data_IF_623100593923
#
_entry.id   IF_623100593923
#
_cell.length_a   1.000
_cell.length_b   1.000
_cell.length_c   1.000
_cell.angle_alpha   90.00
_cell.angle_beta   90.00
_cell.angle_gamma   90.00
#
_symmetry.space_group_name_H-M   'P 1'
#
loop_
_entity.id
_entity.type
_entity.pdbx_description
1 polymer ?
#
# COMPACT_ATOMS: atom_id res chain seq x y z
N UNK A 1 -3.23 4.47 28.04
CA UNK A 1 -3.96 2.95 28.52
C UNK A 1 -4.44 3.29 29.47
N UNK A 2 -4.69 3.67 30.71
CA UNK A 2 -5.48 3.36 31.86
C UNK A 2 -6.71 4.43 31.63
N UNK A 3 -6.93 5.24 30.42
CA UNK A 3 -8.58 5.67 30.03
C UNK A 3 -9.06 4.87 29.42
N UNK A 4 -8.52 4.27 28.39
CA UNK A 4 -8.97 3.29 27.19
C UNK A 4 -9.31 1.98 27.67
N UNK A 5 -8.65 1.53 29.25
CA UNK A 5 -9.31 0.24 30.17
C UNK A 5 -10.34 0.99 30.50
N UNK A 6 -10.72 1.59 31.08
CA UNK A 6 -11.46 2.42 32.11
C UNK A 6 -13.00 2.32 31.07
N UNK A 7 -13.18 3.14 29.74
CA UNK A 7 -13.85 3.10 28.91
C UNK A 7 -14.36 1.95 27.90
N UNK A 8 -13.29 1.00 28.00
CA UNK A 8 -13.67 -0.53 27.52
C UNK A 8 -14.30 -0.77 28.48
N UNK A 9 -14.16 -1.25 29.95
CA UNK A 9 -14.91 -1.77 30.93
C UNK A 9 -16.14 -1.06 31.06
N UNK A 10 -15.95 0.24 30.80
CA UNK A 10 -17.52 0.86 31.01
C UNK A 10 -18.39 0.44 30.02
N UNK A 11 -17.71 0.26 28.92
CA UNK A 11 -18.45 -0.59 27.59
C UNK A 11 -18.29 -1.93 27.41
N UNK A 12 -18.44 -2.88 28.65
CA UNK A 12 -18.35 -4.15 28.37
C UNK A 12 -17.77 -4.69 27.57
N UNK A 13 -16.20 -4.20 26.66
CA UNK A 13 -15.50 -4.76 26.57
C UNK A 13 -13.60 -4.73 26.95
N UNK A 14 -13.85 -5.22 28.09
CA UNK A 14 -12.68 -5.17 28.65
C UNK A 14 -11.02 -5.53 27.90
N UNK A 15 -11.43 -6.07 27.09
CA UNK A 15 -10.14 -6.85 26.15
C UNK A 15 -9.84 -6.08 24.86
N UNK A 16 -10.29 -5.45 24.98
CA UNK A 16 -10.54 -4.22 23.70
C UNK A 16 -9.99 -2.79 23.90
N UNK A 17 -9.31 -2.46 24.81
CA UNK A 17 -9.07 -1.22 25.02
C UNK A 17 -7.30 -1.62 24.76
N UNK A 18 -6.70 -2.22 24.28
CA UNK A 18 -5.50 -2.49 23.46
C UNK A 18 -5.41 -2.39 21.84
N UNK A 19 -6.65 -2.37 21.23
CA UNK A 19 -6.89 -1.73 20.01
C UNK A 19 -7.25 -0.42 20.06
N UNK A 20 -8.16 -0.13 21.05
CA UNK A 20 -8.55 1.48 20.80
C UNK A 20 -7.28 2.49 20.83
N UNK A 21 -6.29 2.08 21.53
CA UNK A 21 -5.08 2.70 21.15
C UNK A 21 -4.69 3.34 19.52
N UNK A 22 -5.41 2.41 18.48
CA UNK A 22 -5.13 2.60 16.95
C UNK A 22 -6.79 2.68 16.61
N UNK A 23 -7.67 2.10 17.29
CA UNK A 23 -9.10 2.49 16.66
C UNK A 23 -9.78 3.90 17.01
N UNK A 24 -8.94 5.21 16.15
CA UNK A 24 -9.84 6.25 16.07
C UNK A 24 -11.30 7.11 16.40
N UNK A 25 -11.84 6.10 15.39
CA UNK A 25 -13.19 6.84 15.68
C UNK A 25 -14.38 5.79 16.37
N UNK A 26 -15.23 6.59 16.48
CA UNK A 26 -16.22 5.57 17.36
C UNK A 26 -17.13 4.88 16.21
N UNK A 27 -16.97 4.48 15.50
CA UNK A 27 -17.48 3.27 14.62
C UNK A 27 -16.60 2.27 14.20
N UNK A 28 -14.94 2.10 14.61
CA UNK A 28 -14.18 1.20 14.84
C UNK A 28 -14.74 0.74 16.17
N UNK A 29 -14.26 1.39 17.39
CA UNK A 29 -14.95 1.32 18.51
C UNK A 29 -15.64 0.20 18.81
N UNK A 30 -16.74 0.64 18.39
CA UNK A 30 -18.08 0.23 18.44
C UNK A 30 -18.32 -1.23 17.85
N UNK A 31 -17.37 -1.13 16.44
CA UNK A 31 -17.70 -2.10 16.02
C UNK A 31 -16.56 -3.50 16.05
N UNK A 32 -15.54 -2.84 16.45
CA UNK A 32 -14.18 -3.71 16.88
C UNK A 32 -13.31 -4.31 15.35
N UNK A 33 -13.64 -2.91 14.45
CA UNK A 33 -13.21 -3.52 13.39
C UNK A 33 -12.38 -1.94 12.78
N UNK A 34 -10.80 -2.27 12.33
CA UNK A 34 -10.47 -1.22 11.81
C UNK A 34 -11.41 -0.95 10.57
N UNK A 35 -11.48 0.42 10.02
CA UNK A 35 -11.98 1.20 9.15
C UNK A 35 -10.83 1.84 8.15
N UNK A 36 -9.93 3.12 8.66
CA UNK A 36 -8.84 3.31 8.19
C UNK A 36 -7.89 3.10 8.56
N UNK A 37 -6.69 3.70 8.31
CA UNK A 37 -5.54 3.58 8.22
C UNK A 37 -5.08 4.05 9.55
N UNK A 38 -5.22 2.96 10.50
CA UNK A 38 -4.28 3.47 12.00
C UNK A 38 -2.66 3.83 12.03
N UNK A 39 -2.05 4.93 12.79
CA UNK A 39 -0.88 5.15 13.00
C UNK A 39 -0.16 5.51 14.05
N UNK A 40 0.71 4.85 14.86
CA UNK A 40 1.26 4.85 15.86
C UNK A 40 3.06 5.08 15.63
N UNK A 41 3.52 5.02 16.43
CA UNK A 41 4.90 5.12 16.89
C UNK A 41 5.85 4.65 17.93
N UNK A 42 6.75 3.84 17.70
CA UNK A 42 7.29 3.74 18.65
C UNK A 42 8.67 3.27 18.11
N UNK A 43 9.86 3.47 19.50
CA UNK A 43 11.35 3.63 19.37
C UNK A 43 11.59 2.06 20.13
N UNK A 44 12.81 1.58 19.84
CA UNK A 44 13.93 0.70 19.87
C UNK A 44 14.91 1.53 20.36
N UNK A 45 15.91 0.46 21.01
CA UNK A 45 17.36 1.20 21.19
C UNK A 45 18.01 1.18 19.89
N UNK A 46 17.77 0.48 19.15
CA UNK A 46 18.37 0.07 17.71
C UNK A 46 17.60 1.03 16.30
N UNK A 47 16.61 1.67 16.91
CA UNK A 47 15.45 2.41 15.57
C UNK A 47 14.24 2.99 16.12
N UNK A 48 13.53 3.47 15.04
CA UNK A 48 11.78 4.03 15.53
C UNK A 48 11.33 3.23 13.94
N UNK A 49 9.95 3.23 14.44
CA UNK A 49 9.25 2.44 13.72
C UNK A 49 8.03 3.03 13.77
N UNK A 50 7.11 3.52 12.62
CA UNK A 50 6.05 4.03 12.16
C UNK A 50 5.05 2.54 12.04
N UNK A 51 4.17 2.25 12.89
CA UNK A 51 3.21 1.27 12.61
C UNK A 51 1.79 1.56 11.71
N UNK A 52 1.91 1.18 10.59
CA UNK A 52 0.48 1.08 10.26
C UNK A 52 -0.43 0.18 9.66
N UNK A 53 -1.65 0.45 11.17
CA UNK A 53 -2.33 -0.75 11.18
C UNK A 53 -3.10 -0.50 10.27
N UNK A 54 -3.50 -1.41 8.98
CA UNK A 54 -4.17 -1.55 8.04
C UNK A 54 -4.98 -2.87 8.37
N UNK A 55 -6.38 -2.26 7.88
CA UNK A 55 -7.96 -2.69 8.32
C UNK A 55 -7.74 -4.31 7.18
N UNK A 56 -8.25 -5.28 8.35
CA UNK A 56 -7.93 -6.76 7.64
C UNK A 56 -9.60 -6.98 6.92
N UNK A 57 -10.71 -6.60 7.15
CA UNK A 57 -11.95 -6.02 6.53
C UNK A 57 -12.16 -6.23 5.19
N UNK A 58 -12.55 -7.40 4.41
CA UNK A 58 -12.50 -6.81 3.00
C UNK A 58 -13.11 -6.27 2.38
N UNK A 59 -14.50 -5.53 3.06
CA UNK A 59 -14.95 -4.20 2.77
C UNK A 59 -14.18 -2.92 2.56
N UNK A 60 -12.81 -2.99 3.81
CA UNK A 60 -11.62 -1.99 3.18
C UNK A 60 -10.49 -2.49 3.19
N UNK A 61 -10.36 -2.92 2.29
CA UNK A 61 -9.26 -3.12 1.18
C UNK A 61 -8.53 -2.30 0.45
N UNK A 62 -9.35 -1.17 -0.25
CA UNK A 62 -8.56 -0.35 -0.97
C UNK A 62 -7.70 0.64 0.32
N UNK A 63 -8.17 0.87 1.95
CA UNK A 63 -7.61 1.39 2.75
C UNK A 63 -6.19 0.72 3.41
N UNK A 64 -6.22 -0.64 3.16
CA UNK A 64 -5.15 -1.83 3.39
C UNK A 64 -4.17 -1.29 2.06
N UNK A 65 -4.66 -1.38 0.92
CA UNK A 65 -3.65 -1.38 -0.46
C UNK A 65 -3.00 0.36 -0.18
N UNK A 66 -3.69 1.10 0.15
CA UNK A 66 -2.71 2.61 0.54
C UNK A 66 -1.48 2.24 2.05
N UNK A 67 -2.38 1.85 3.01
CA UNK A 67 -1.59 1.55 4.15
C UNK A 67 -0.09 0.41 3.58
N UNK A 68 -0.26 -0.39 3.12
CA UNK A 68 0.30 -1.71 2.61
C UNK A 68 1.63 -0.59 1.80
N UNK A 69 1.24 0.20 0.63
CA UNK A 69 2.37 0.66 -0.01
C UNK A 69 3.23 1.45 0.25
N UNK A 70 2.90 1.99 1.62
CA UNK A 70 3.87 3.31 2.51
C UNK A 70 4.38 1.59 3.20
N UNK A 71 4.37 1.00 3.03
CA UNK A 71 4.87 -0.23 4.76
C UNK A 71 6.32 -0.14 3.78
N UNK A 72 7.58 -0.68 4.77
CA UNK A 72 8.96 -1.90 4.33
C UNK A 72 8.75 -2.70 4.77
N UNK A 73 7.86 -2.77 5.66
CA UNK A 73 7.87 -4.70 6.33
C UNK A 73 6.54 -4.88 6.25
N UNK A 74 6.14 -5.61 6.40
CA UNK A 74 4.88 -6.63 6.73
C UNK A 74 4.99 -7.12 7.86
N UNK A 75 3.78 -7.50 8.85
CA UNK A 75 3.72 -7.99 10.02
C UNK A 75 2.43 -8.69 9.58
N UNK A 76 2.38 -10.28 9.34
CA UNK A 76 1.42 -10.72 9.20
C UNK A 76 0.76 -11.70 10.17
N UNK A 77 -0.34 -11.03 10.90
CA UNK A 77 -0.52 -11.57 11.94
C UNK A 77 -1.76 -12.86 12.06
N UNK A 78 -1.32 -13.91 12.52
CA UNK A 78 -2.05 -15.10 12.43
C UNK A 78 -2.40 -15.64 13.97
N UNK A 79 -3.87 -16.15 13.56
CA UNK A 79 -4.32 -16.73 15.28
C UNK A 79 -3.39 -17.99 15.17
N UNK A 80 -3.57 -18.64 16.54
CA UNK A 80 -3.17 -19.98 16.40
C UNK A 80 -4.44 -21.04 17.13
N UNK A 81 -5.54 -20.73 17.37
CA UNK A 81 -6.44 -20.85 18.05
C UNK A 81 -7.54 -22.17 16.91
N UNK A 82 -7.43 -22.98 17.19
CA UNK A 82 -8.37 -23.84 16.45
C UNK A 82 -9.43 -23.77 15.83
N UNK A 83 -9.79 -23.72 14.07
CA UNK A 83 -11.28 -22.69 14.25
C UNK A 83 -10.55 -21.46 13.69
N UNK A 84 -10.03 -20.84 14.54
CA UNK A 84 -9.89 -19.07 13.81
C UNK A 84 -8.95 -19.38 12.50
N UNK A 85 -7.75 -19.44 12.32
CA UNK A 85 -6.27 -20.10 11.19
C UNK A 85 -7.41 -20.49 9.80
N UNK A 86 -8.22 -21.52 10.45
CA UNK A 86 -8.93 -22.53 9.25
C UNK A 86 -9.84 -21.62 8.46
N UNK A 87 -10.15 -20.61 9.44
CA UNK A 87 -11.53 -19.92 8.67
C UNK A 87 -10.72 -19.07 7.56
N UNK A 88 -9.78 -18.17 8.92
CA UNK A 88 -8.95 -16.77 7.97
C UNK A 88 -8.20 -17.19 6.73
N UNK A 89 -7.68 -18.90 6.64
CA UNK A 89 -6.85 -18.95 5.75
C UNK A 89 -7.64 -20.08 4.47
N UNK A 90 -8.91 -20.48 4.41
CA UNK A 90 -9.31 -21.43 3.51
C UNK A 90 -9.99 -20.79 2.06
N UNK A 91 -10.50 -21.32 1.54
CA UNK A 91 -10.57 -20.23 0.18
C UNK A 91 -11.59 -19.52 0.11
N UNK A 92 -10.70 -18.16 -0.34
CA UNK A 92 -11.77 -16.67 0.05
C UNK A 92 -11.45 -16.05 1.19
N UNK A 93 -10.57 -16.72 1.87
CA UNK A 93 -10.03 -16.46 3.40
C UNK A 93 -9.30 -15.16 3.21
N UNK A 94 -9.21 -13.62 4.01
CA UNK A 94 -8.70 -12.70 4.02
C UNK A 94 -7.19 -12.33 3.84
N UNK A 95 -6.39 -13.62 4.86
CA UNK A 95 -5.14 -14.02 4.92
C UNK A 95 -4.45 -14.29 3.51
N UNK A 96 -5.22 -15.04 2.45
CA UNK A 96 -4.56 -15.24 1.12
C UNK A 96 -4.35 -13.58 0.71
N UNK A 97 -5.97 -12.68 0.21
CA UNK A 97 -5.62 -11.62 -0.30
C UNK A 97 -4.71 -10.56 0.42
N UNK A 98 -4.46 -10.06 1.54
CA UNK A 98 -3.54 -9.84 2.22
C UNK A 98 -2.00 -10.16 2.03
N UNK A 99 -1.74 -11.21 1.73
CA UNK A 99 -0.12 -11.37 1.03
C UNK A 99 -0.23 -11.44 0.20
N UNK A 100 -0.60 -11.36 -0.81
CA UNK A 100 -0.73 -10.79 -2.39
C UNK A 100 -0.51 -9.41 -2.48
N UNK A 101 -1.83 -8.62 -1.68
CA UNK A 101 -1.42 -7.27 -1.81
C UNK A 101 -0.27 -6.54 -1.11
N UNK A 102 0.09 -7.47 -0.22
CA UNK A 102 1.45 -6.59 0.73
C UNK A 102 2.88 -7.31 -0.65
N UNK A 103 2.67 -7.96 -1.15
CA UNK A 103 3.81 -8.49 -2.10
C UNK A 103 3.66 -7.71 -3.33
N UNK A 104 2.40 -7.08 -3.70
CA UNK A 104 2.29 -6.33 -4.74
C UNK A 104 2.77 -4.47 -4.52
N UNK A 105 2.52 -4.18 -3.04
CA UNK A 105 2.34 -2.99 -3.02
C UNK A 105 4.09 -3.10 -2.79
N UNK A 106 5.02 -4.03 -2.81
CA UNK A 106 6.08 -4.05 -2.74
C UNK A 106 7.03 -3.91 -1.82
N UNK A 107 6.40 -4.75 -0.61
CA UNK A 107 6.79 -4.89 0.89
C UNK A 107 7.97 -6.42 0.38
N UNK A 108 9.34 -6.19 0.52
CA UNK A 108 9.84 -7.78 0.77
C UNK A 108 9.97 -8.60 1.92
N UNK A 109 9.71 -8.03 3.04
CA UNK A 109 10.06 -8.82 4.17
C UNK A 109 8.43 -8.45 4.94
N UNK A 110 8.46 -9.89 5.39
CA UNK A 110 6.91 -10.56 5.56
C UNK A 110 7.58 -11.13 7.03
N UNK A 111 6.74 -10.42 8.51
CA UNK A 111 7.28 -11.16 9.69
C UNK A 111 5.92 -11.88 10.06
N UNK A 112 5.70 -13.18 10.04
CA UNK A 112 4.46 -13.80 9.86
C UNK A 112 4.79 -14.29 11.65
N UNK A 113 3.70 -13.68 12.35
CA UNK A 113 3.73 -13.51 13.74
C UNK A 113 2.43 -14.76 14.06
N UNK A 114 2.42 -15.89 14.64
CA UNK A 114 1.77 -16.71 14.97
C UNK A 114 1.16 -16.45 16.49
N UNK A 115 -0.30 -15.74 16.42
CA UNK A 115 -0.67 -15.21 17.98
C UNK A 115 -1.30 -16.13 19.00
N UNK A 116 -1.53 -15.53 19.87
CA UNK A 116 -2.47 -16.46 20.64
C UNK A 116 -2.19 -18.30 21.11
N UNK A 117 -0.72 -17.94 21.17
CA UNK A 117 0.01 -18.81 21.70
C UNK A 117 -0.48 -19.99 22.64
N UNK A 118 -1.14 -18.78 23.91
CA UNK A 118 -1.32 -18.92 25.05
C UNK A 118 -3.31 -19.50 25.23
N UNK A 119 -3.69 -19.48 24.38
CA UNK A 119 -4.51 -19.65 24.03
C UNK A 119 -4.64 -21.32 24.53
N UNK A 120 -5.75 -21.88 25.61
CA UNK A 120 -5.93 -23.27 26.20
C UNK A 120 -6.43 -24.20 25.27
N UNK A 121 -6.49 -24.01 24.12
CA UNK A 121 -6.90 -24.42 22.78
C UNK A 121 -5.42 -25.29 22.60
N UNK A 122 -4.56 -24.33 22.57
CA UNK A 122 -3.18 -24.25 21.76
C UNK A 122 -1.90 -24.79 22.86
N UNK A 123 -1.93 -23.99 23.85
CA UNK A 123 -0.76 -24.55 25.06
C UNK A 123 0.39 -24.03 24.81
N UNK A 124 0.55 -23.48 23.94
CA UNK A 124 2.14 -23.35 23.28
C UNK A 124 2.80 -24.89 22.53
N UNK A 125 1.95 -25.06 21.84
CA UNK A 125 2.33 -26.41 21.51
C UNK A 125 3.34 -26.35 19.91
N UNK A 126 4.31 -27.34 20.21
CA UNK A 126 4.84 -26.85 19.02
C UNK A 126 4.66 -27.11 17.49
N UNK A 127 4.14 -28.20 18.04
CA UNK A 127 3.44 -28.96 16.40
C UNK A 127 2.08 -28.25 16.09
N UNK A 128 1.29 -27.53 16.86
CA UNK A 128 0.46 -26.25 16.34
C UNK A 128 1.05 -25.36 15.38
N UNK A 129 2.00 -25.03 15.89
CA UNK A 129 3.34 -23.78 15.60
C UNK A 129 3.77 -24.25 14.05
N UNK A 130 4.51 -25.52 14.09
CA UNK A 130 4.22 -26.25 12.91
C UNK A 130 3.72 -26.53 11.76
N UNK A 131 2.43 -27.27 12.48
CA UNK A 131 1.14 -27.46 11.35
C UNK A 131 0.99 -25.49 10.85
N UNK A 132 0.48 -24.53 11.18
CA UNK A 132 0.15 -23.61 10.32
C UNK A 132 1.52 -23.33 9.36
N UNK A 133 2.94 -22.87 10.14
CA UNK A 133 3.92 -22.91 9.19
C UNK A 133 3.60 -23.39 7.64
N UNK A 134 3.65 -24.71 8.08
CA UNK A 134 3.79 -26.15 6.85
C UNK A 134 2.48 -25.74 5.80
N UNK A 135 1.34 -25.30 6.74
CA UNK A 135 -0.03 -24.91 5.54
C UNK A 135 0.56 -23.15 4.66
N UNK A 136 1.00 -22.86 5.34
CA UNK A 136 0.98 -21.41 4.82
C UNK A 136 2.06 -21.17 4.01
N UNK A 137 3.38 -22.09 3.99
CA UNK A 137 4.73 -21.51 3.23
C UNK A 137 4.59 -22.13 1.74
N UNK A 138 3.88 -22.82 1.72
CA UNK A 138 3.66 -23.05 -0.26
C UNK A 138 2.93 -21.93 -0.68
N UNK A 139 1.74 -21.32 -0.50
CA UNK A 139 1.32 -20.24 -0.51
C UNK A 139 1.77 -18.57 -0.48
N UNK A 140 2.41 -18.51 0.66
CA UNK A 140 3.41 -17.61 0.45
C UNK A 140 4.85 -17.52 -0.19
N UNK A 141 5.00 -18.91 -0.60
CA UNK A 141 5.79 -19.20 -1.62
C UNK A 141 5.38 -18.66 -2.84
N UNK A 142 4.03 -18.98 -3.10
CA UNK A 142 3.09 -18.87 -4.63
C UNK A 142 2.87 -17.15 -5.07
N UNK A 143 2.77 -16.68 -3.73
CA UNK A 143 2.46 -15.49 -3.87
C UNK A 143 4.07 -14.59 -4.06
N UNK A 144 4.99 -14.97 -4.38
CA UNK A 144 6.20 -14.68 -5.18
C UNK A 144 7.55 -14.48 -3.82
N UNK A 145 7.21 -14.57 -2.62
CA UNK A 145 8.57 -14.51 -1.32
C UNK A 145 9.16 -15.33 -1.37
N UNK A 146 10.52 -15.11 -1.36
CA UNK A 146 11.26 -16.43 -1.32
C UNK A 146 11.41 -16.79 0.39
N UNK A 147 10.58 -18.18 0.80
CA UNK A 147 10.41 -18.19 1.84
C UNK A 147 11.84 -18.98 3.18
N UNK A 148 13.16 -18.32 2.61
CA UNK A 148 14.19 -18.65 3.42
C UNK A 148 14.74 -17.36 3.81
N UNK A 149 14.46 -16.35 2.75
CA UNK A 149 15.35 -14.80 3.03
C UNK A 149 14.10 -13.48 3.11
N UNK A 150 13.38 -14.14 2.95
CA UNK A 150 12.29 -12.99 3.04
C UNK A 150 11.00 -13.42 4.09
N UNK A 151 10.72 -14.51 4.94
CA UNK A 151 9.75 -14.82 5.80
C UNK A 151 10.40 -14.63 6.91
N UNK A 152 9.88 -14.26 7.98
CA UNK A 152 10.34 -14.56 9.48
C UNK A 152 8.93 -14.90 10.50
N UNK A 153 8.98 -16.28 11.14
CA UNK A 153 8.40 -16.87 11.75
C UNK A 153 8.42 -17.04 13.20
N UNK A 154 7.53 -15.56 13.77
CA UNK A 154 7.67 -15.97 15.02
C UNK A 154 6.43 -16.41 16.22
N UNK A 155 6.36 -16.83 17.05
CA UNK A 155 5.12 -17.35 18.05
C UNK A 155 4.94 -16.53 18.70
N UNK A 156 3.72 -15.91 19.48
CA UNK A 156 4.07 -14.77 20.62
C UNK A 156 2.49 -14.65 21.11
N UNK A 157 2.13 -14.25 22.26
CA UNK A 157 1.04 -14.06 22.73
C UNK A 157 0.78 -12.58 23.03
N UNK A 158 0.30 -11.67 22.01
CA UNK A 158 -0.21 -10.26 22.34
C UNK A 158 -0.65 -10.01 23.78
N UNK A 159 -1.55 -11.06 23.82
CA UNK A 159 -1.96 -10.85 25.37
C UNK A 159 -1.74 -10.56 26.42
N UNK A 160 -0.73 -11.49 26.79
CA UNK A 160 0.53 -12.11 28.02
C UNK A 160 1.77 -10.78 27.47
N UNK A 161 1.95 -10.76 26.73
CA UNK A 161 3.40 -10.33 26.30
C UNK A 161 4.67 -11.24 26.14
N UNK A 162 4.48 -12.24 26.19
CA UNK A 162 5.17 -13.02 25.52
C UNK A 162 5.75 -13.68 24.45
N UNK A 163 7.01 -13.35 24.25
CA UNK A 163 7.99 -12.98 23.14
C UNK A 163 7.57 -11.98 22.18
N UNK A 164 7.33 -11.08 22.87
CA UNK A 164 6.51 -9.83 21.78
C UNK A 164 8.16 -8.59 22.08
N UNK A 165 7.72 -7.95 23.86
CA UNK A 165 9.19 -7.43 23.63
C UNK A 165 10.46 -8.35 24.26
N UNK A 166 10.33 -9.21 25.04
CA UNK A 166 11.82 -9.97 25.63
C UNK A 166 11.14 -11.07 25.09
N UNK A 167 12.78 -12.22 24.73
CA UNK A 167 12.43 -13.47 24.71
C UNK A 167 11.43 -13.87 25.54
N UNK A 168 10.85 -15.19 25.16
CA UNK A 168 10.02 -16.11 25.76
C UNK A 168 11.04 -17.24 26.50
N UNK A 169 11.19 -17.43 28.40
CA UNK A 169 12.10 -18.04 29.13
C UNK A 169 11.82 -19.38 28.86
N UNK A 170 12.68 -20.05 28.64
CA UNK A 170 12.77 -22.01 28.98
C UNK A 170 11.49 -22.21 29.58
N UNK A 171 10.97 -21.74 31.01
CA UNK A 171 10.61 -22.24 32.09
C UNK A 171 8.86 -21.61 31.39
N UNK A 172 8.97 -20.93 30.65
CA UNK A 172 7.61 -20.16 29.62
C UNK A 172 7.16 -20.80 28.30
N UNK A 173 8.34 -21.42 27.41
CA UNK A 173 8.35 -21.94 26.22
C UNK A 173 9.42 -22.80 26.10
N UNK A 174 9.37 -24.40 26.53
CA UNK A 174 10.54 -24.84 26.45
C UNK A 174 11.48 -25.23 24.80
N UNK A 175 10.32 -25.21 24.07
CA UNK A 175 10.92 -25.42 22.66
C UNK A 175 11.60 -24.04 22.09
N UNK A 176 11.02 -22.91 22.35
CA UNK A 176 10.97 -21.95 21.81
C UNK A 176 13.00 -21.15 21.86
N UNK A 177 13.37 -21.25 20.79
CA UNK A 177 14.96 -20.59 20.96
C UNK A 177 14.90 -19.33 19.68
N UNK A 178 14.63 -18.51 19.76
CA UNK A 178 15.19 -17.66 18.99
C UNK A 178 14.78 -15.93 19.17
N UNK A 179 14.73 -15.03 18.95
CA UNK A 179 14.56 -13.20 19.21
C UNK A 179 13.30 -13.61 19.35
N UNK A 180 12.94 -12.36 20.31
CA UNK A 180 11.22 -12.09 20.48
C UNK A 180 10.76 -10.70 18.92
N UNK A 181 9.50 -10.64 19.07
CA UNK A 181 8.96 -9.96 17.92
C UNK A 181 10.03 -8.77 17.42
N UNK A 182 10.20 -7.70 18.63
CA UNK A 182 10.94 -6.56 18.55
C UNK A 182 12.30 -6.78 18.21
N UNK A 183 13.34 -7.60 19.24
CA UNK A 183 14.55 -7.95 18.98
C UNK A 183 14.54 -8.36 17.08
N UNK A 184 13.75 -9.16 16.23
CA UNK A 184 13.56 -9.74 14.90
C UNK A 184 13.20 -8.19 14.02
N UNK A 185 12.83 -7.07 14.45
CA UNK A 185 12.46 -6.29 13.54
C UNK A 185 13.55 -5.31 13.49
N UNK A 186 14.76 -5.05 14.79
CA UNK A 186 15.60 -4.69 14.44
C UNK A 186 16.70 -5.54 14.13
N UNK A 187 16.79 -6.63 13.53
CA UNK A 187 17.89 -7.16 13.16
C UNK A 187 17.54 -7.20 11.44
N UNK A 188 16.14 -7.12 10.85
CA UNK A 188 15.82 -6.46 9.77
C UNK A 188 16.96 -6.28 9.14
N UNK A 189 17.71 -6.52 7.83
CA UNK A 189 18.48 -5.51 6.73
C UNK A 189 17.88 -3.92 6.78
N UNK A 190 18.21 -2.84 6.63
CA UNK A 190 17.87 -1.38 6.76
C UNK A 190 17.47 -1.72 4.85
N UNK A 191 16.38 -1.18 4.33
CA UNK A 191 16.21 -1.33 2.86
C UNK A 191 17.18 -0.03 1.85
N UNK A 192 17.42 -0.12 0.98
CA UNK A 192 18.06 1.06 0.27
C UNK A 192 17.49 2.07 0.07
N UNK A 193 17.30 3.58 0.85
CA UNK A 193 16.94 4.38 0.71
C UNK A 193 17.44 5.36 -0.78
N UNK A 194 16.66 5.23 -1.49
CA UNK A 194 17.43 6.28 -2.48
C UNK A 194 17.30 7.95 -2.06
N UNK A 195 18.14 8.33 -1.06
CA UNK A 195 18.51 9.34 -0.11
C UNK A 195 19.11 10.55 -1.25
N UNK A 196 19.52 9.85 -2.45
CA UNK A 196 20.56 11.31 -3.55
C UNK A 196 19.68 11.32 -4.70
N UNK A 197 18.80 10.50 -4.61
CA UNK A 197 17.44 10.90 -5.34
C UNK A 197 17.00 12.14 -6.22
N UNK A 198 15.86 12.29 -6.95
CA UNK A 198 15.05 12.88 -6.97
C UNK A 198 14.20 12.87 -5.83
N UNK A 199 13.09 14.15 -5.35
CA UNK A 199 12.16 13.96 -4.03
C UNK A 199 11.24 13.81 -4.88
N UNK A 200 10.61 12.24 -4.82
CA UNK A 200 8.97 11.67 -4.55
C UNK A 200 8.44 11.21 -3.32
N UNK A 201 7.15 12.01 -3.24
CA UNK A 201 6.59 12.01 -2.03
C UNK A 201 4.97 11.62 -2.68
N UNK A 202 4.40 10.36 -3.31
CA UNK A 202 2.93 10.18 -2.99
C UNK A 202 2.28 10.85 -1.72
N UNK A 203 1.15 11.47 -2.51
CA UNK A 203 0.42 12.07 -1.06
C UNK A 203 -0.75 11.08 -0.62
N UNK A 204 -0.52 10.67 0.43
CA UNK A 204 -1.73 9.77 1.58
C UNK A 204 -2.55 10.50 1.78
N UNK A 205 -2.78 11.98 2.43
CA UNK A 205 -3.53 12.57 3.24
C UNK A 205 -3.64 13.78 3.27
N UNK A 206 -4.72 14.78 3.11
CA UNK A 206 -4.48 16.33 3.26
C UNK A 206 -5.20 17.10 4.44
N UNK A 207 -5.15 18.26 4.96
CA UNK A 207 -5.91 18.66 5.53
C UNK A 207 -5.24 20.25 5.33
N UNK A 208 -6.28 20.96 6.13
CA UNK A 208 -6.30 22.76 6.79
C UNK A 208 -5.58 22.74 8.04
N UNK A 209 -4.41 23.30 8.19
CA UNK A 209 -3.76 23.81 9.22
C UNK A 209 -3.01 24.95 9.15
N UNK A 210 -3.26 25.85 9.64
CA UNK A 210 -2.29 26.95 9.14
C UNK A 210 -1.62 27.28 7.56
N UNK A 211 -2.47 26.63 7.28
CA UNK A 211 -1.79 26.54 5.45
C UNK A 211 -2.66 25.43 4.95
N UNK A 212 -1.96 24.89 3.95
CA UNK A 212 -2.49 23.54 3.18
C UNK A 212 -1.56 22.52 3.83
N UNK A 213 -1.41 21.15 4.09
CA UNK A 213 -0.73 20.34 5.17
C UNK A 213 -0.86 18.97 4.04
N UNK A 214 -0.14 18.02 3.82
CA UNK A 214 -0.12 16.82 2.85
C UNK A 214 1.07 15.88 3.80
N UNK A 215 0.11 14.60 4.03
CA UNK A 215 0.89 13.31 4.47
C UNK A 215 1.48 12.95 3.54
N UNK A 216 2.91 12.17 3.76
CA UNK A 216 2.84 10.84 2.91
C UNK A 216 4.57 9.99 3.16
N UNK A 217 4.69 9.28 2.42
CA UNK A 217 6.30 8.41 2.81
C UNK A 217 7.05 9.58 1.67
N UNK A 218 7.81 9.89 2.03
CA UNK A 218 9.05 10.04 1.13
C UNK A 218 9.84 8.86 0.29
N UNK A 219 9.38 8.55 -0.32
CA UNK A 219 10.31 7.26 -1.57
C UNK A 219 11.36 7.11 -2.06
N UNK A 220 11.94 8.69 -2.30
CA UNK A 220 13.21 9.23 -2.97
C UNK A 220 13.25 10.15 -2.88
N UNK A 221 14.84 11.13 -2.25
CA UNK A 221 15.14 12.17 -2.24
C UNK A 221 15.56 12.37 -0.58
N UNK A 222 15.76 13.82 -0.52
CA UNK A 222 15.55 14.27 0.67
C UNK A 222 15.14 16.01 0.69
N UNK A 223 13.93 16.17 1.52
CA UNK A 223 13.57 17.12 2.02
C UNK A 223 14.23 17.93 3.38
N UNK A 224 13.91 20.06 2.69
CA UNK A 224 14.11 20.21 3.87
C UNK A 224 13.67 21.75 4.00
N UNK A 225 13.36 22.29 4.78
CA UNK A 225 12.48 23.83 5.05
C UNK A 225 13.49 24.67 4.13
N UNK A 226 11.89 25.16 3.25
CA UNK A 226 12.35 26.41 2.04
C UNK A 226 12.69 26.06 0.67
N UNK A 227 12.26 24.61 0.46
CA UNK A 227 12.71 23.69 -0.42
C UNK A 227 11.45 23.76 -1.52
N UNK A 228 11.82 24.41 -3.05
CA UNK A 228 10.74 24.34 -4.03
C UNK A 228 10.68 22.95 -4.53
N UNK A 229 9.28 22.48 -4.72
CA UNK A 229 9.23 21.39 -4.98
C UNK A 229 7.56 21.57 -6.12
N UNK A 230 7.26 20.84 -6.70
CA UNK A 230 5.96 20.42 -7.65
C UNK A 230 5.27 19.71 -7.14
N UNK A 231 4.06 19.73 -7.64
CA UNK A 231 3.03 19.17 -7.29
C UNK A 231 2.49 18.62 -8.43
N UNK A 232 2.59 17.65 -8.69
CA UNK A 232 2.01 16.51 -9.82
C UNK A 232 0.78 15.77 -9.36
N UNK A 233 -0.29 15.96 -10.67
CA UNK A 233 -0.07 16.01 -12.17
C UNK A 233 -0.17 17.76 -12.42
N UNK A 234 -0.85 18.80 -11.11
CA UNK A 234 -1.35 19.92 -12.02
C UNK A 234 0.18 20.60 -11.98
N UNK A 235 1.11 20.58 -12.08
CA UNK A 235 2.46 20.97 -12.23
C UNK A 235 2.14 22.38 -11.08
N UNK A 236 1.95 22.41 -10.17
CA UNK A 236 1.63 24.13 -9.16
C UNK A 236 3.42 23.45 -8.62
N UNK A 237 4.15 24.97 -8.60
CA UNK A 237 5.17 24.78 -7.83
C UNK A 237 4.69 25.47 -6.10
N UNK A 238 5.16 24.76 -5.38
CA UNK A 238 4.90 24.65 -4.28
C UNK A 238 6.12 25.55 -2.75
N UNK A 239 6.20 25.81 -1.86
CA UNK A 239 7.78 25.53 -1.07
C UNK A 239 7.02 25.11 0.16
N UNK A 240 7.83 24.46 0.55
CA UNK A 240 8.05 23.90 1.78
C UNK A 240 8.30 24.65 3.44
N UNK A 241 7.45 25.12 4.10
CA UNK A 241 7.02 25.82 4.75
C UNK A 241 7.82 25.46 6.26
N UNK A 242 7.46 23.89 6.59
CA UNK A 242 7.52 23.09 7.61
C UNK A 242 7.50 21.61 7.29
N UNK A 243 8.09 21.09 8.49
CA UNK A 243 8.33 19.79 8.22
C UNK A 243 7.98 18.78 9.64
N UNK A 244 7.05 18.02 9.65
CA UNK A 244 6.70 17.10 11.32
C UNK A 244 6.47 15.87 10.78
N UNK A 245 7.64 15.21 11.76
CA UNK A 245 8.02 14.09 11.99
C UNK A 245 6.13 13.22 12.43
N UNK A 246 6.15 12.03 12.64
CA UNK A 246 5.36 11.10 12.80
C UNK A 246 4.90 11.29 14.00
N UNK A 247 5.86 11.96 15.25
CA UNK A 247 5.58 12.59 16.64
C UNK A 247 5.49 13.75 16.74
N UNK A 248 4.75 14.64 15.59
CA UNK A 248 4.35 15.88 15.32
C UNK A 248 5.37 16.61 15.73
N UNK A 249 6.77 16.26 15.95
CA UNK A 249 8.08 17.18 15.91
C UNK A 249 8.48 17.86 14.98
N UNK A 250 8.03 19.12 14.92
CA UNK A 250 9.31 20.31 13.76
C UNK A 250 10.71 19.50 13.69
N UNK A 251 10.99 19.18 12.24
CA UNK A 251 12.03 18.85 12.13
C UNK A 251 12.37 19.70 10.75
N UNK A 252 13.95 19.50 10.87
CA UNK A 252 14.67 20.37 9.54
C UNK A 252 14.94 19.81 8.52
N UNK A 253 14.70 18.62 8.08
CA UNK A 253 15.26 17.69 7.46
C UNK A 253 13.85 16.39 6.97
N UNK A 254 13.98 15.88 6.22
CA UNK A 254 13.19 14.04 6.16
C UNK A 254 13.93 13.21 4.89
N UNK A 255 13.92 11.92 5.35
CA UNK A 255 14.91 11.71 4.04
C UNK A 255 13.84 10.40 3.34
N UNK A 256 14.64 9.84 1.81
CA UNK A 256 13.90 8.49 1.77
C UNK A 256 13.12 7.74 2.29
N UNK A 257 12.26 7.20 2.68
CA UNK A 257 12.00 5.98 3.71
C UNK A 257 11.49 6.84 5.04
N UNK A 258 10.95 8.57 5.27
CA UNK A 258 10.52 9.24 6.42
C UNK A 258 9.14 9.37 5.71
N UNK A 259 7.90 9.02 6.92
CA UNK A 259 6.77 9.38 7.10
C UNK A 259 6.85 10.72 7.38
N UNK A 260 6.59 11.68 6.82
CA UNK A 260 6.12 13.09 7.17
C UNK A 260 4.71 13.80 6.82
N UNK A 261 4.88 14.76 7.84
CA UNK A 261 4.08 16.17 7.03
C UNK A 261 4.46 17.28 6.86
N UNK A 262 4.26 17.56 5.81
CA UNK A 262 4.60 19.09 5.31
C UNK A 262 3.78 20.17 5.00
N UNK A 263 4.07 21.22 5.83
CA UNK A 263 3.01 22.70 5.27
C UNK A 263 3.70 23.15 4.11
N UNK A 264 3.13 23.07 3.13
CA UNK A 264 3.19 24.15 1.81
C UNK A 264 2.55 25.17 1.77
N UNK A 265 2.91 26.02 0.80
CA UNK A 265 2.44 27.33 0.67
C UNK A 265 2.79 27.52 -1.32
N UNK A 266 1.49 28.03 -1.87
CA UNK A 266 1.17 27.70 -3.16
C UNK A 266 0.58 27.13 -4.00
N UNK A 267 -0.40 26.21 -3.24
CA UNK A 267 -1.27 25.24 -3.64
C UNK A 267 -2.87 25.32 -2.47
N UNK A 268 -3.26 25.59 -2.54
CA UNK A 268 -4.70 25.17 -1.65
C UNK A 268 -4.62 23.79 -1.56
N UNK A 269 -5.76 23.63 -0.33
CA UNK A 269 -5.96 22.00 0.58
C UNK A 269 -6.82 21.48 -0.61
N UNK A 270 -7.97 22.14 -1.03
CA UNK A 270 -8.82 21.64 -2.21
C UNK A 270 -8.49 21.43 -3.72
N UNK A 271 -7.03 21.64 -4.20
CA UNK A 271 -6.51 21.26 -5.05
C UNK A 271 -5.75 20.46 -5.08
N UNK A 272 -4.71 19.82 -3.83
CA UNK A 272 -4.33 18.09 -3.46
C UNK A 272 -5.52 17.30 -3.20
N UNK A 273 -5.12 16.63 -3.87
CA UNK A 273 -6.00 15.06 -4.19
C UNK A 273 -4.46 13.99 -3.37
N UNK A 274 -5.58 13.02 -2.41
CA UNK A 274 -4.47 11.24 -2.41
C UNK A 274 -4.25 11.16 -3.97
N UNK A 275 -2.66 10.15 -4.09
CA UNK A 275 -2.89 9.81 -5.36
C UNK A 275 -1.50 10.87 -6.06
N UNK A 276 -1.84 11.96 -5.45
CA UNK A 276 -0.86 13.54 -6.51
C UNK A 276 0.26 13.36 -5.72
N UNK A 277 1.49 13.52 -6.52
CA UNK A 277 2.96 13.41 -5.96
C UNK A 277 3.68 14.48 -5.98
N UNK A 278 4.36 14.44 -5.20
CA UNK A 278 5.12 15.92 -4.53
C UNK A 278 6.71 15.46 -5.17
N UNK A 279 7.07 16.76 -5.65
CA UNK A 279 8.42 16.05 -6.92
C UNK A 279 9.67 17.47 -6.86
N UNK A 280 10.78 16.83 -7.28
CA UNK A 280 11.83 17.76 -7.60
C UNK A 280 11.57 18.46 -8.64
N UNK A 281 11.25 19.64 -8.55
CA UNK A 281 11.05 20.45 -10.30
C UNK A 281 12.03 20.11 -10.98
N UNK A 282 13.20 19.83 -11.32
CA UNK A 282 14.17 19.44 -11.81
C UNK A 282 14.15 18.20 -12.93
N UNK A 283 13.33 17.10 -12.07
CA UNK A 283 12.88 15.87 -12.56
C UNK A 283 11.84 15.57 -11.68
N UNK A 284 10.32 16.41 -12.33
CA UNK A 284 9.11 15.71 -11.86
C UNK A 284 9.04 14.47 -12.04
N UNK A 285 8.13 13.52 -11.76
CA UNK A 285 7.26 12.43 -12.14
C UNK A 285 6.38 12.51 -13.17
N UNK A 286 6.51 11.44 -13.84
CA UNK A 286 5.69 11.78 -15.04
C UNK A 286 4.01 11.44 -14.81
N UNK A 287 3.02 12.24 -15.50
CA UNK A 287 1.65 12.30 -15.62
C UNK A 287 1.40 11.60 -16.99
N UNK A 288 0.31 10.65 -16.93
CA UNK A 288 -0.07 10.01 -18.22
C UNK A 288 -1.67 9.72 -17.65
N UNK A 289 -1.87 9.75 -18.86
CA UNK A 289 -3.54 8.95 -18.92
C UNK A 289 -3.25 7.46 -19.82
N UNK A 290 -2.74 7.56 -20.61
CA UNK A 290 -2.19 6.00 -21.38
C UNK A 290 -0.73 5.46 -21.05
N UNK A 291 -0.88 4.54 -20.92
CA UNK A 291 0.09 3.36 -20.54
C UNK A 291 0.05 2.20 -21.12
N UNK A 292 0.61 1.22 -20.93
CA UNK A 292 1.78 -0.12 -21.34
C UNK A 292 1.84 -0.82 -20.16
N UNK A 293 1.44 -1.86 -19.83
CA UNK A 293 1.74 -2.68 -18.43
C UNK A 293 1.16 -4.22 -18.62
N UNK A 294 2.10 -4.62 -17.57
CA UNK A 294 2.46 -6.39 -17.70
C UNK A 294 1.48 -6.78 -16.61
N UNK A 295 0.50 -7.28 -16.98
CA UNK A 295 -0.96 -7.73 -16.08
C UNK A 295 -0.39 -9.55 -15.72
N UNK A 296 -0.60 -9.93 -14.16
CA UNK A 296 -1.10 -11.12 -14.06
C UNK A 296 -2.49 -11.44 -13.71
N UNK A 297 -3.70 -12.04 -14.47
CA UNK A 297 -4.51 -12.03 -13.81
C UNK A 297 -4.78 -13.17 -12.75
N UNK A 298 -5.70 -12.96 -11.91
CA UNK A 298 -5.33 -13.50 -10.79
C UNK A 298 -6.57 -14.22 -10.40
N UNK A 299 -7.97 -13.65 -10.11
CA UNK A 299 -9.45 -14.64 -10.04
C UNK A 299 -10.31 -13.46 -10.49
N UNK A 300 -11.19 -14.09 -11.55
CA UNK A 300 -12.41 -13.20 -12.55
C UNK A 300 -13.26 -14.30 -12.79
N UNK A 301 -14.00 -13.82 -12.64
CA UNK A 301 -15.43 -14.59 -12.82
C UNK A 301 -15.61 -15.22 -14.41
N UNK A 302 -15.36 -13.95 -15.42
CA UNK A 302 -15.17 -14.15 -16.88
C UNK A 302 -13.98 -13.94 -17.55
N UNK A 303 -13.94 -13.83 -18.28
CA UNK A 303 -13.24 -13.14 -19.52
C UNK A 303 -12.47 -11.71 -19.36
N UNK A 304 -11.42 -11.69 -19.59
CA UNK A 304 -10.91 -10.22 -19.70
C UNK A 304 -10.68 -10.01 -21.04
N UNK A 305 -11.56 -8.40 -21.53
CA UNK A 305 -11.01 -8.32 -22.96
C UNK A 305 -11.03 -7.01 -23.14
N UNK A 306 -10.66 -6.20 -24.02
CA UNK A 306 -10.57 -4.92 -24.67
C UNK A 306 -11.76 -4.22 -24.02
N UNK A 307 -11.70 -2.95 -23.71
CA UNK A 307 -12.92 -2.36 -22.75
C UNK A 307 -13.18 -3.01 -21.62
N UNK A 308 -12.39 -3.53 -20.67
CA UNK A 308 -12.66 -4.03 -19.46
C UNK A 308 -12.18 -3.00 -18.88
N UNK A 309 -13.58 -2.31 -17.65
CA UNK A 309 -13.15 -1.37 -16.76
C UNK A 309 -12.90 -2.18 -15.38
N UNK A 310 -11.96 -1.16 -14.43
CA UNK A 310 -11.74 -1.86 -13.28
C UNK A 310 -11.06 0.06 -12.46
N UNK A 311 -10.82 -0.58 -11.28
CA UNK A 311 -10.28 0.61 -10.30
C UNK A 311 -9.17 -0.06 -9.90
N UNK A 312 -7.92 0.87 -10.43
CA UNK A 312 -6.26 0.87 -10.07
C UNK A 312 -6.18 1.28 -9.14
N UNK A 313 -5.30 0.71 -8.24
CA UNK A 313 -4.85 1.36 -6.94
C UNK A 313 -3.16 0.99 -7.12
N UNK A 314 -2.37 2.35 -7.19
CA UNK A 314 -1.07 2.76 -7.53
C UNK A 314 -0.72 3.93 -6.17
N UNK A 315 0.73 3.03 -5.65
CA UNK A 315 1.08 4.01 -4.32
C UNK A 315 -0.31 4.52 -3.40
N UNK A 316 -0.46 5.41 -3.48
CA UNK A 316 -1.42 6.12 -2.26
C UNK A 316 -3.24 6.80 -3.62
N UNK A 317 -2.69 6.00 -5.05
CA UNK A 317 -4.03 6.57 -6.27
C UNK A 317 -4.77 5.29 -6.01
N UNK A 318 -6.19 6.07 -6.30
CA UNK A 318 -7.08 4.98 -6.51
C UNK A 318 -8.11 5.83 -7.62
N UNK A 319 -7.81 4.71 -8.90
CA UNK A 319 -8.35 5.59 -9.99
C UNK A 319 -8.86 4.61 -11.35
N UNK A 320 -10.26 5.14 -12.03
CA UNK A 320 -11.07 4.26 -13.18
C UNK A 320 -9.83 3.88 -13.97
N UNK A 321 -9.86 2.92 -14.50
CA UNK A 321 -9.09 2.58 -15.91
C UNK A 321 -9.71 0.96 -16.45
N UNK A 322 -9.59 2.06 -17.64
CA UNK A 322 -9.95 0.39 -18.94
C UNK A 322 -9.03 0.28 -19.66
N UNK A 323 -8.55 -1.41 -19.97
CA UNK A 323 -7.92 -1.35 -20.54
C UNK A 323 -8.32 -1.70 -22.13
N UNK A 324 -7.80 -0.54 -22.99
CA UNK A 324 -7.83 -0.03 -24.43
C UNK A 324 -7.56 -1.27 -25.05
N UNK A 325 -6.42 -1.85 -24.92
CA UNK A 325 -6.22 -3.34 -25.83
C UNK A 325 -5.53 -4.00 -25.02
N UNK A 326 -5.89 -5.31 -25.57
CA UNK A 326 -5.00 -6.68 -25.14
C UNK A 326 -3.64 -6.69 -26.14
N UNK A 327 -2.20 -6.40 -25.63
CA UNK A 327 -1.00 -6.71 -27.35
C UNK A 327 -0.87 -7.86 -26.89
N UNK A 328 -0.63 -8.53 -25.92
CA UNK A 328 0.78 -9.75 -25.82
C UNK A 328 -0.08 -10.76 -24.75
N UNK A 329 -0.10 -12.24 -24.74
CA UNK A 329 -0.16 -12.83 -23.74
C UNK A 329 0.88 -13.69 -23.88
N UNK A 330 1.71 -14.11 -22.51
CA UNK A 330 2.80 -15.09 -22.40
C UNK A 330 2.58 -16.75 -22.40
N UNK A 331 2.94 -17.54 -23.32
CA UNK A 331 2.87 -18.64 -23.32
C UNK A 331 3.24 -19.83 -22.11
N UNK A 332 2.55 -20.12 -21.04
CA UNK A 332 2.71 -21.05 -19.62
C UNK A 332 4.20 -21.41 -19.98
N UNK A 333 4.27 -22.33 -21.20
CA UNK A 333 5.18 -23.48 -21.31
C UNK A 333 6.64 -22.59 -21.96
N UNK A 334 6.33 -21.90 -22.38
CA UNK A 334 7.80 -21.29 -23.01
C UNK A 334 8.38 -19.84 -22.37
N UNK A 335 7.46 -19.07 -21.85
CA UNK A 335 7.44 -17.90 -21.19
C UNK A 335 7.64 -17.00 -22.75
N UNK A 336 7.22 -17.01 -23.89
CA UNK A 336 7.51 -16.40 -24.91
C UNK A 336 6.01 -15.47 -25.12
N UNK A 337 6.40 -14.44 -25.81
CA UNK A 337 5.44 -13.35 -25.87
C UNK A 337 4.54 -13.94 -27.32
N UNK A 338 3.40 -13.77 -27.29
CA UNK A 338 2.44 -14.36 -28.69
C UNK A 338 2.68 -13.42 -29.24
N UNK A 339 2.86 -13.62 -30.84
CA UNK A 339 2.90 -13.06 -32.01
C UNK A 339 1.93 -12.01 -32.38
N UNK A 340 0.41 -12.89 -31.92
CA UNK A 340 -0.73 -11.95 -32.53
C UNK A 340 -1.82 -11.32 -30.93
N UNK A 341 -1.95 -10.10 -30.90
CA UNK A 341 -2.83 -10.27 -29.46
C UNK A 341 -4.52 -11.22 -29.60
N UNK A 342 -4.17 -10.95 -28.21
CA UNK A 342 -5.24 -11.65 -27.83
C UNK A 342 -6.47 -10.88 -27.65
N UNK A 343 -7.38 -11.77 -28.11
CA UNK A 343 -9.02 -11.49 -27.88
C UNK A 343 -9.28 -11.26 -26.37
N UNK A 344 -8.67 -11.92 -25.41
CA UNK A 344 -9.60 -12.40 -24.42
C UNK A 344 -8.20 -12.51 -23.60
N UNK A 345 -8.30 -12.65 -21.81
CA UNK A 345 -7.14 -13.08 -20.73
C UNK A 345 -8.46 -13.88 -19.96
N UNK A 346 -7.54 -15.10 -19.63
CA UNK A 346 -7.95 -15.91 -18.26
C UNK A 346 -7.55 -15.70 -17.31
N UNK A 347 -7.86 -15.83 -16.25
CA UNK A 347 -7.48 -16.52 -15.02
C UNK A 347 -5.94 -17.22 -14.89
N UNK A 348 -4.60 -16.53 -14.23
CA UNK A 348 -3.57 -17.60 -14.13
C UNK A 348 -2.36 -16.99 -15.19
N UNK A 349 -3.07 -16.37 -16.34
CA UNK A 349 -2.51 -15.77 -17.46
C UNK A 349 -1.83 -14.04 -17.56
N UNK A 350 -0.79 -14.25 -17.98
CA UNK A 350 0.48 -12.93 -18.15
C UNK A 350 0.20 -12.37 -19.47
N UNK A 351 -0.23 -11.15 -19.02
CA UNK A 351 -0.48 -10.55 -20.53
C UNK A 351 0.09 -9.46 -20.39
N UNK A 352 0.58 -8.64 -21.62
CA UNK A 352 0.58 -6.92 -21.72
C UNK A 352 -0.43 -6.15 -22.38
N UNK A 353 -0.64 -5.55 -21.72
CA UNK A 353 -1.99 -4.60 -22.14
C UNK A 353 -1.84 -2.77 -22.29
N UNK A 354 -2.59 -2.24 -22.89
CA UNK A 354 -2.53 -1.00 -22.81
C UNK A 354 -3.95 0.06 -21.62
N UNK A 355 -3.44 0.44 -20.95
CA UNK A 355 -4.51 0.74 -19.93
C UNK A 355 -4.67 2.61 -20.37
N UNK A 356 -6.11 2.92 -20.26
CA UNK A 356 -6.04 4.51 -20.12
C UNK A 356 -6.77 4.71 -18.97
N UNK A 357 -6.22 5.65 -18.27
CA UNK A 357 -7.01 5.93 -16.72
C UNK A 357 -7.71 7.26 -16.93
N UNK A 358 -9.12 7.47 -16.44
CA UNK A 358 -9.91 8.51 -16.70
C UNK A 358 -9.26 10.02 -16.85
N UNK A 359 -8.46 10.14 -16.11
CA UNK A 359 -7.51 11.29 -15.61
C UNK A 359 -5.94 11.14 -15.41
N UNK A 360 -5.54 11.97 -15.37
CA UNK A 360 -4.31 12.13 -15.41
C UNK A 360 -3.30 11.55 -13.98
N UNK A 361 -2.74 10.49 -14.69
CA UNK A 361 -2.10 9.51 -13.06
C UNK A 361 -0.44 9.92 -13.12
N UNK A 362 -0.31 9.80 -11.48
CA UNK A 362 1.23 10.20 -11.73
C UNK A 362 1.98 8.38 -11.41
N UNK A 363 2.62 8.40 -12.45
CA UNK A 363 2.73 6.87 -12.79
C UNK A 363 4.60 7.04 -13.46
N UNK A 364 5.30 5.97 -13.31
CA UNK A 364 6.86 5.32 -13.47
C UNK A 364 6.77 4.20 -14.28
N UNK A 365 7.54 3.94 -14.91
CA UNK A 365 7.81 2.74 -15.29
C UNK A 365 8.64 1.90 -13.72
N UNK A 366 8.29 0.65 -14.14
CA UNK A 366 8.18 -0.08 -12.78
C UNK A 366 10.18 -0.86 -12.68
N UNK A 367 10.60 -0.70 -13.78
CA UNK A 367 12.12 -0.77 -13.84
C UNK A 367 12.66 0.90 -13.20
N UNK A 368 12.21 1.72 -13.50
CA UNK A 368 12.58 2.69 -12.74
C UNK A 368 12.52 3.12 -11.09
N UNK A 369 11.28 3.49 -11.45
CA UNK A 369 10.22 3.75 -9.22
C UNK A 369 9.66 2.37 -9.44
N UNK A 370 9.62 1.35 -8.70
CA UNK A 370 9.10 0.06 -8.41
C UNK A 370 7.80 0.75 -7.69
N UNK A 371 8.18 1.61 -6.70
CA UNK A 371 6.47 1.82 -6.20
C UNK A 371 5.93 2.97 -6.74
N UNK A 372 6.27 3.50 -7.80
CA UNK A 372 5.56 4.38 -8.72
C UNK A 372 4.95 3.37 -10.11
N UNK A 373 5.51 2.18 -10.49
CA UNK A 373 5.44 1.51 -11.03
C UNK A 373 4.59 0.37 -11.37
N UNK A 374 3.81 -0.34 -9.84
CA UNK A 374 3.44 -1.24 -9.50
C UNK A 374 1.87 -0.69 -9.36
N UNK A 375 1.06 -1.61 -9.36
CA UNK A 375 -0.32 -1.76 -9.09
C UNK A 375 -1.21 -2.94 -9.21
N UNK A 376 -2.26 -2.24 -8.33
CA UNK A 376 -3.33 -3.86 -8.73
C UNK A 376 -4.88 -3.36 -9.41
N UNK A 377 -5.19 -4.11 -10.39
CA UNK A 377 -6.28 -3.54 -10.47
C UNK A 377 -7.37 -4.42 -9.86
N UNK A 378 -8.81 -3.76 -9.23
CA UNK A 378 -9.88 -3.97 -8.42
C UNK A 378 -10.89 -4.26 -8.88
N UNK A 379 -12.02 -5.00 -8.99
CA UNK A 379 -13.06 -4.97 -9.68
C UNK A 379 -14.75 -5.54 -8.53
N UNK A 380 -15.40 -5.58 -8.53
CA UNK A 380 -16.62 -5.86 -7.68
C UNK A 380 -15.74 -6.21 -6.14
N UNK A 381 -15.35 -5.57 -5.69
CA UNK A 381 -14.20 -5.69 -4.85
C UNK A 381 -13.63 -6.84 -4.23
N UNK A 382 -13.06 -7.38 -5.06
CA UNK A 382 -11.78 -8.69 -5.83
C UNK A 382 -10.60 -7.87 -6.28
N UNK A 383 -9.58 -8.37 -5.85
CA UNK A 383 -8.56 -7.93 -6.61
C UNK A 383 -8.53 -8.76 -8.08
N UNK A 384 -8.17 -8.26 -9.23
CA UNK A 384 -8.59 -9.31 -10.46
C UNK A 384 -7.04 -9.72 -11.11
N UNK A 385 -6.22 -8.30 -11.04
CA UNK A 385 -4.76 -8.27 -11.84
C UNK A 385 -4.02 -7.95 -10.38
N UNK A 386 -2.77 -8.11 -10.77
CA UNK A 386 -1.53 -7.06 -10.73
C UNK A 386 -0.73 -6.87 -11.86
N UNK A 387 0.13 -5.38 -11.52
CA UNK A 387 -0.09 -5.13 -12.75
C UNK A 387 1.70 -4.21 -12.26
N UNK A 388 2.51 -4.24 -13.66
CA UNK A 388 4.01 -3.62 -13.63
C UNK A 388 4.13 -2.90 -14.69
N UNK A 389 3.88 -1.29 -14.94
CA UNK A 389 4.17 -0.48 -16.04
C UNK A 389 5.48 -0.47 -16.63
N UNK A 390 5.58 -0.84 -17.80
CA UNK A 390 6.47 -1.02 -19.30
C UNK A 390 7.01 0.01 -19.52
N UNK A 391 5.81 0.47 -19.87
CA UNK A 391 5.87 2.41 -20.68
C UNK A 391 5.11 3.22 -20.82
N UNK A 392 5.72 4.44 -21.01
CA UNK A 392 4.81 5.36 -20.40
C UNK A 392 4.30 5.82 -22.15
N UNK A 393 2.92 6.36 -22.42
CA UNK A 393 2.73 6.81 -23.54
C UNK A 393 2.31 8.37 -23.59
N UNK A 394 2.69 8.72 -24.23
CA UNK A 394 2.51 10.12 -24.57
C UNK A 394 1.30 10.78 -24.66
N UNK A 395 0.86 11.44 -24.11
CA UNK A 395 -0.64 12.68 -24.33
C UNK A 395 -0.06 13.26 -26.14
N UNK A 396 -1.25 12.37 -26.59
CA UNK A 396 -1.39 13.47 -27.92
C UNK A 396 -1.39 14.68 -28.26
N UNK A 397 -0.79 15.48 -28.11
CA UNK A 397 -0.70 16.93 -27.46
C UNK A 397 -1.50 17.72 -29.18
N UNK A 398 -1.58 16.96 -30.24
CA UNK A 398 -2.70 17.09 -31.25
C UNK A 398 -3.73 16.94 -30.75
N UNK A 399 -4.61 16.22 -29.87
CA UNK A 399 -6.17 16.42 -29.56
C UNK A 399 -6.45 17.84 -28.86
N UNK A 400 -5.35 18.22 -28.20
CA UNK A 400 -6.22 18.98 -27.69
C UNK A 400 -5.97 20.53 -28.33
N UNK A 401 -5.09 20.27 -29.52
CA UNK A 401 -5.40 21.71 -30.32
C UNK A 401 -6.71 21.82 -31.02
N UNK A 402 -7.43 20.72 -31.37
CA UNK A 402 -8.57 20.70 -32.37
C UNK A 402 -9.53 21.29 -31.38
N UNK A 403 -9.71 21.18 -30.17
CA UNK A 403 -10.52 20.99 -29.57
C UNK A 403 -10.62 22.83 -28.87
N UNK A 404 -9.56 23.05 -28.89
CA UNK A 404 -9.85 24.95 -28.63
C UNK A 404 -9.87 25.49 -30.07
N UNK A 405 -9.25 24.54 -31.23
CA UNK A 405 -9.85 25.75 -32.14
C UNK A 405 -11.69 25.54 -33.22
N UNK A 406 -11.72 24.67 -32.53
CA UNK A 406 -13.71 24.66 -32.58
C UNK A 406 -14.29 25.22 -31.47
N UNK A 407 -13.44 25.78 -30.43
CA UNK A 407 -14.44 26.87 -29.47
C UNK A 407 -14.56 28.15 -29.91
N UNK A 408 -12.94 28.58 -30.86
CA UNK A 408 -12.66 29.81 -31.14
C UNK A 408 -13.30 30.45 -32.73
N UNK A 409 -13.79 29.43 -33.54
CA UNK A 409 -14.89 29.51 -34.08
C UNK A 409 -16.60 29.90 -34.47
N UNK A 410 -16.86 28.91 -33.20
CA UNK A 410 -18.25 29.44 -32.85
C UNK A 410 -18.71 30.64 -32.85
N UNK A 411 -17.90 31.80 -32.50
CA UNK A 411 -18.25 33.48 -31.80
C UNK A 411 -17.99 34.24 -32.75
N UNK A 412 -18.14 34.19 -33.82
CA UNK A 412 -17.94 35.61 -34.94
C UNK A 412 -18.87 34.91 -36.20
N UNK A 413 -19.93 34.50 -35.57
CA UNK A 413 -21.01 34.66 -36.71
C UNK A 413 -22.03 34.89 -36.23
N UNK A 414 -22.52 36.54 -35.67
CA UNK A 414 -23.68 36.92 -35.27
C UNK A 414 -23.40 37.74 -35.20
N UNK A 415 -23.14 39.35 -35.97
CA UNK A 415 -23.37 40.44 -36.12
C UNK A 415 -23.23 41.48 -37.29
N UNK A 416 -24.06 41.33 -37.83
CA UNK A 416 -24.26 41.98 -39.20
C UNK A 416 -25.53 41.29 -40.03
N UNK A 417 -26.99 41.91 -39.94
CA UNK A 417 -27.83 42.18 -40.20
C UNK A 417 -29.28 42.84 -39.85
N UNK A 418 -28.95 44.53 -40.18
CA UNK A 418 -29.96 45.57 -40.35
C UNK A 418 -30.44 45.78 -38.20
#
# INVERSE_FOLDING_TARGET
>A
MEKYEREAKEAGRETWYLSWALDSTTQERAKGKTVEVGRAYFETAARRYTVLDAPGHKTYVPSMISGAAQADVAILVISARKGEFETGFEKGGQTREHIMLVKTAGVTKVVVVINKMDDPTVGWEEERFKEIKDKLTPFIKSAGFNTKTDVIWIPISAYTGVNVKDRATKAQVSWLTGPSLLETLDTIPLIDRKINGPVIMPISEKYKDLGTMVVGKLESGRVKKGDSLVMMPNKVNVEVLAIYSESEEEINYAFGGDNVRLRIKGIEDEDVSPGFVLASAARPVHSVKRFEAQLAILDHKNIICAGYSAVMHVHTLAEEVQLSALLHYFDKKTGRKSRKPPQFAKRGQKIIAQIEASDLVCIERFADYPQLGRFTLRDEGKTVAIGKVTRLLAIDENVITEGVSNIALGNTASSTAE
#
